data_IF_196199243566
#
_entry.id   IF_196199243566
#
_cell.length_a   1.000
_cell.length_b   1.000
_cell.length_c   1.000
_cell.angle_alpha   90.00
_cell.angle_beta   90.00
_cell.angle_gamma   90.00
#
_symmetry.space_group_name_H-M   'P 1'
#
loop_
_entity.id
_entity.type
_entity.pdbx_description
1 polymer ?
#
# COMPACT_ATOMS: atom_id res chain seq x y z
N UNK A 1 -7.48 -0.94 18.97
CA UNK A 1 -6.14 -0.84 17.95
C UNK A 1 -6.17 0.98 17.71
N UNK A 2 -4.90 1.49 18.23
CA UNK A 2 -4.06 2.67 17.60
C UNK A 2 -5.05 3.33 16.77
N UNK A 3 -5.76 4.62 16.58
CA UNK A 3 -5.78 5.55 15.49
C UNK A 3 -4.88 6.40 15.33
N UNK A 4 -3.86 6.45 13.86
CA UNK A 4 -3.28 7.87 13.57
C UNK A 4 -3.44 8.51 12.79
N UNK A 5 -3.69 9.90 13.21
CA UNK A 5 -4.28 10.73 12.39
C UNK A 5 -3.11 11.71 11.41
N UNK A 6 -3.87 12.54 10.76
CA UNK A 6 -2.58 13.28 9.99
C UNK A 6 -1.45 14.25 11.06
N UNK A 7 -2.31 14.80 12.33
CA UNK A 7 -1.37 15.33 13.29
C UNK A 7 -0.10 14.54 13.63
N UNK A 8 -0.15 13.06 14.01
CA UNK A 8 1.23 12.37 14.07
C UNK A 8 1.75 11.79 12.96
N UNK A 9 1.61 11.78 11.73
CA UNK A 9 2.30 11.58 10.31
C UNK A 9 2.77 12.62 10.27
N UNK A 10 2.46 14.11 10.12
CA UNK A 10 2.93 15.38 10.16
C UNK A 10 4.43 15.92 11.31
N UNK A 11 4.12 15.31 12.72
CA UNK A 11 4.95 15.60 13.61
C UNK A 11 6.12 14.50 13.21
N UNK A 12 5.75 13.40 13.38
CA UNK A 12 6.76 12.32 12.86
C UNK A 12 7.91 12.56 11.86
N UNK A 13 7.62 13.28 10.65
CA UNK A 13 7.68 13.43 9.15
C UNK A 13 8.54 14.77 9.54
N UNK A 14 7.87 15.81 10.21
CA UNK A 14 9.04 17.26 10.63
C UNK A 14 10.00 16.86 11.56
N UNK A 15 9.94 15.72 12.72
CA UNK A 15 10.69 15.74 13.69
C UNK A 15 12.17 14.84 13.29
N UNK A 16 11.91 13.75 11.49
CA UNK A 16 12.56 12.91 11.00
C UNK A 16 13.48 13.87 10.09
N UNK A 17 12.96 14.95 9.05
CA UNK A 17 13.52 14.98 8.43
C UNK A 17 14.00 16.82 8.72
N UNK A 18 13.73 17.15 9.76
CA UNK A 18 14.05 18.24 10.89
C UNK A 18 13.81 19.87 10.05
N UNK A 19 12.42 19.88 9.55
CA UNK A 19 11.65 20.66 8.61
C UNK A 19 10.50 21.68 9.49
N UNK A 20 10.00 22.53 9.18
CA UNK A 20 9.30 23.21 10.22
C UNK A 20 8.02 22.71 10.39
N UNK A 21 7.30 22.30 11.36
CA UNK A 21 5.45 21.36 11.46
C UNK A 21 4.92 21.87 10.17
N UNK A 22 4.52 23.34 10.09
CA UNK A 22 3.60 24.06 9.37
C UNK A 22 4.08 23.96 8.11
N UNK A 23 4.95 23.51 7.30
CA UNK A 23 5.64 23.74 6.47
C UNK A 23 5.56 22.08 5.57
N UNK A 24 5.62 21.19 6.71
CA UNK A 24 4.98 19.65 6.60
C UNK A 24 3.50 19.25 6.53
N UNK A 25 3.23 20.05 7.52
CA UNK A 25 1.67 20.04 6.94
C UNK A 25 1.28 20.66 5.89
N UNK A 26 1.88 21.72 5.49
CA UNK A 26 1.08 22.29 4.07
C UNK A 26 1.31 21.54 2.98
N UNK A 27 2.44 20.60 2.77
CA UNK A 27 2.64 19.37 1.76
C UNK A 27 1.97 18.51 2.43
N UNK A 28 2.05 17.95 3.28
CA UNK A 28 1.10 17.01 3.29
C UNK A 28 -0.62 17.02 2.87
N UNK A 29 -1.28 18.35 3.88
CA UNK A 29 -2.21 18.65 2.60
C UNK A 29 -2.17 18.77 1.53
N UNK A 30 -1.78 19.65 0.89
CA UNK A 30 -1.76 19.39 -0.97
C UNK A 30 -1.67 18.28 -1.31
N UNK A 31 -0.71 17.47 -1.01
CA UNK A 31 -0.36 16.21 -1.21
C UNK A 31 -1.71 15.07 -1.19
N UNK A 32 -2.90 15.50 -0.16
CA UNK A 32 -3.61 14.57 0.07
C UNK A 32 -5.18 15.17 -1.05
N UNK A 33 -4.99 16.77 -1.02
CA UNK A 33 -5.62 17.60 -2.10
C UNK A 33 -5.40 16.92 -3.74
N UNK A 34 -4.42 16.52 -3.79
CA UNK A 34 -4.02 16.50 -5.58
C UNK A 34 -4.63 15.15 -5.55
N UNK A 35 -4.06 14.31 -4.79
CA UNK A 35 -4.78 12.63 -5.05
C UNK A 35 -6.46 12.73 -4.94
N UNK A 36 -7.26 13.50 -4.08
CA UNK A 36 -8.30 13.73 -4.50
C UNK A 36 -8.90 14.27 -5.76
N UNK A 37 -7.99 15.53 -5.91
CA UNK A 37 -8.10 15.82 -7.40
C UNK A 37 -7.82 14.93 -8.82
N UNK A 38 -6.69 14.29 -8.73
CA UNK A 38 -7.03 13.12 -9.46
C UNK A 38 -7.56 12.16 -9.81
N UNK A 39 -7.95 11.34 -8.79
CA UNK A 39 -9.21 10.66 -8.35
C UNK A 39 -10.74 11.01 -8.92
N UNK A 40 -11.08 12.71 -8.77
CA UNK A 40 -11.90 12.99 -9.18
C UNK A 40 -12.24 12.60 -10.70
N UNK A 41 -10.97 12.97 -11.60
CA UNK A 41 -11.14 12.98 -12.73
C UNK A 41 -10.79 11.84 -13.44
N UNK A 42 -11.27 10.46 -12.48
CA UNK A 42 -11.00 9.36 -13.13
C UNK A 42 -9.39 8.28 -13.40
N UNK A 43 -8.32 9.02 -12.77
CA UNK A 43 -7.29 9.16 -13.09
C UNK A 43 -6.89 7.89 -11.96
N UNK A 44 -5.77 6.90 -12.43
CA UNK A 44 -4.94 6.23 -11.59
C UNK A 44 -3.93 6.34 -11.03
N UNK A 45 -3.90 6.62 -10.18
CA UNK A 45 -2.54 6.84 -9.29
C UNK A 45 -1.44 5.61 -8.83
N UNK A 46 -0.25 5.76 -9.57
CA UNK A 46 0.76 4.47 -8.79
C UNK A 46 1.75 5.00 -7.63
N UNK A 47 2.04 4.59 -6.68
CA UNK A 47 2.68 4.41 -6.03
C UNK A 47 3.34 3.75 -5.90
N UNK A 48 4.77 3.70 -5.97
CA UNK A 48 5.75 2.28 -6.39
C UNK A 48 6.12 1.86 -4.94
N UNK A 49 6.33 0.31 -4.56
CA UNK A 49 6.06 0.27 -3.24
C UNK A 49 5.14 0.32 -2.20
N UNK A 50 4.33 1.44 -2.21
CA UNK A 50 2.96 1.51 -1.53
C UNK A 50 1.92 1.40 -1.92
N UNK A 51 1.27 1.58 -3.54
CA UNK A 51 -0.10 1.14 -3.73
C UNK A 51 -0.46 1.55 -4.95
N UNK A 52 -1.40 1.11 -5.32
CA UNK A 52 -2.38 1.84 -6.42
C UNK A 52 -3.36 2.36 -5.93
N UNK A 53 -4.27 3.51 -6.43
CA UNK A 53 -5.51 3.77 -6.44
C UNK A 53 -6.43 3.98 -8.31
N UNK A 54 -7.20 3.94 -7.58
CA UNK A 54 -8.34 3.24 -8.98
C UNK A 54 -9.26 3.61 -8.61
N UNK A 55 -10.32 4.53 -9.57
CA UNK A 55 -11.51 4.67 -9.17
C UNK A 55 -12.47 2.86 -10.18
N UNK A 56 -13.52 2.56 -9.55
CA UNK A 56 -14.16 1.74 -10.21
C UNK A 56 -15.80 2.67 -10.25
N UNK A 57 -16.31 2.40 -11.07
CA UNK A 57 -17.79 2.74 -11.16
C UNK A 57 -18.64 1.08 -11.25
N UNK A 58 -19.55 1.48 -10.43
CA UNK A 58 -20.70 0.15 -10.07
C UNK A 58 -21.97 1.28 -11.52
N UNK A 59 -21.98 0.06 -12.17
CA UNK A 59 -23.28 0.47 -13.16
C UNK A 59 -24.46 0.62 -12.68
N UNK A 60 -25.73 1.74 -12.41
CA UNK A 60 -27.13 1.50 -12.05
C UNK A 60 -27.55 0.51 -12.19
N UNK A 61 -28.66 -0.13 -11.36
CA UNK A 61 -29.03 -1.33 -11.33
C UNK A 61 -30.39 -1.34 -10.48
N UNK A 62 -31.30 -2.50 -10.51
CA UNK A 62 -32.39 -2.50 -9.71
C UNK A 62 -32.05 -3.22 -8.40
N UNK A 63 -32.35 -2.88 -7.10
CA UNK A 63 -31.99 -3.13 -5.96
C UNK A 63 -33.37 -3.86 -5.20
N UNK A 64 -33.11 -4.52 -4.71
CA UNK A 64 -34.43 -5.22 -3.58
C UNK A 64 -34.22 -4.84 -2.53
N UNK A 65 -35.12 -3.77 -1.74
CA UNK A 65 -35.20 -3.41 -0.03
C UNK A 65 -35.65 -4.41 0.41
N UNK A 66 -34.17 -4.22 1.66
CA UNK A 66 -34.56 -5.33 2.50
C UNK A 66 -35.58 -6.03 3.34
N UNK A 67 -36.26 -4.99 3.54
CA UNK A 67 -37.24 -4.83 4.15
C UNK A 67 -38.62 -5.14 3.98
N UNK A 68 -38.76 -4.46 2.76
CA UNK A 68 -40.13 -4.34 1.93
C UNK A 68 -40.32 -5.30 0.97
N UNK A 69 -38.91 -5.58 0.28
CA UNK A 69 -38.63 -6.75 -1.45
C UNK A 69 -39.41 -5.99 -2.04
N UNK A 70 -39.43 -4.61 -2.10
CA UNK A 70 -39.71 -3.51 -3.39
C UNK A 70 -38.43 -3.42 -4.26
N UNK A 71 -38.69 -3.32 -5.48
CA UNK A 71 -37.34 -2.82 -6.69
C UNK A 71 -37.22 -1.17 -6.28
N UNK A 72 -35.69 -1.10 -5.84
CA UNK A 72 -35.79 0.24 -5.68
C UNK A 72 -34.64 0.35 -6.68
N UNK A 73 -34.53 1.93 -7.42
CA UNK A 73 -33.29 1.81 -8.57
C UNK A 73 -32.06 2.35 -7.55
N UNK A 74 -31.13 1.47 -7.75
CA UNK A 74 -29.54 2.36 -7.11
C UNK A 74 -28.91 2.63 -8.22
N UNK A 75 -28.49 3.80 -8.13
CA UNK A 75 -27.87 4.77 -8.81
C UNK A 75 -26.64 4.21 -8.86
N UNK A 76 -26.15 4.67 -10.52
CA UNK A 76 -24.17 4.43 -10.34
C UNK A 76 -23.69 4.82 -9.27
N UNK A 77 -22.52 4.43 -9.02
CA UNK A 77 -21.16 4.75 -7.59
C UNK A 77 -19.75 4.75 -8.57
N UNK A 78 -19.25 5.66 -8.25
CA UNK A 78 -18.00 6.05 -7.78
C UNK A 78 -17.10 5.49 -6.30
N UNK A 79 -16.71 4.60 -6.80
CA UNK A 79 -15.62 4.21 -5.35
C UNK A 79 -13.67 4.05 -5.82
N UNK A 80 -13.27 4.08 -4.88
CA UNK A 80 -12.06 4.15 -5.03
C UNK A 80 -11.79 2.78 -4.24
N UNK A 81 -10.72 2.47 -5.36
CA UNK A 81 -9.80 1.34 -4.63
C UNK A 81 -8.69 1.11 -4.16
N UNK A 82 -8.04 0.83 -3.34
CA UNK A 82 -6.80 1.00 -3.02
C UNK A 82 -6.23 -0.70 -3.06
N UNK A 83 -5.45 -0.94 -4.01
CA UNK A 83 -4.18 -2.13 -4.51
C UNK A 83 -2.95 -2.16 -3.45
N UNK A 84 -2.57 -2.87 -2.88
CA UNK A 84 -1.63 -2.78 -1.89
C UNK A 84 -0.14 -3.18 -2.45
N UNK A 85 0.80 -2.34 -2.37
CA UNK A 85 2.09 -2.71 -3.43
C UNK A 85 3.05 -3.53 -2.69
N UNK A 86 3.91 -4.16 -3.26
CA UNK A 86 4.58 -4.81 -2.97
C UNK A 86 5.12 -5.09 -1.55
N UNK A 87 5.57 -3.47 -1.02
CA UNK A 87 6.23 -3.35 0.57
C UNK A 87 5.61 -3.51 1.07
N UNK A 88 4.30 -3.10 1.28
CA UNK A 88 3.04 -2.74 2.38
C UNK A 88 2.68 -4.30 2.05
N UNK A 89 2.41 -5.41 1.38
CA UNK A 89 2.10 -6.93 1.34
C UNK A 89 3.32 -7.35 2.20
N UNK A 90 4.53 -7.24 2.14
CA UNK A 90 5.91 -7.88 2.67
C UNK A 90 5.61 -7.65 4.27
N UNK A 91 5.80 -6.25 4.16
CA UNK A 91 5.63 -5.87 5.90
C UNK A 91 4.51 -6.69 6.75
N UNK A 92 3.54 -6.89 6.06
CA UNK A 92 1.99 -7.39 6.70
C UNK A 92 2.09 -8.41 7.04
N UNK A 93 3.02 -9.20 6.14
CA UNK A 93 3.13 -10.70 6.21
C UNK A 93 4.48 -10.75 7.01
N UNK A 94 5.44 -10.54 7.31
CA UNK A 94 6.54 -10.57 7.82
C UNK A 94 6.61 -9.01 8.98
N UNK A 95 6.53 -9.26 10.13
CA UNK A 95 6.38 -7.63 10.51
C UNK A 95 8.01 -7.89 11.40
N UNK A 96 9.11 -7.44 10.19
CA UNK A 96 10.38 -7.52 10.78
C UNK A 96 10.07 -5.54 11.46
N UNK A 97 11.29 -5.77 12.63
CA UNK A 97 11.30 -4.70 13.34
C UNK A 97 11.54 -3.69 12.51
N UNK A 98 11.41 -2.03 12.48
CA UNK A 98 11.85 -0.63 11.60
C UNK A 98 12.89 -0.10 12.47
N UNK A 99 14.05 -0.63 12.34
CA UNK A 99 15.45 0.11 12.55
C UNK A 99 15.33 1.47 11.84
N UNK A 100 15.55 2.39 12.46
CA UNK A 100 15.79 3.91 12.09
C UNK A 100 14.82 4.64 11.05
N UNK A 101 13.75 4.23 10.84
CA UNK A 101 12.84 4.74 10.09
C UNK A 101 12.98 4.80 8.37
N UNK A 102 14.27 3.90 8.13
CA UNK A 102 14.52 3.65 6.75
C UNK A 102 14.08 2.29 6.20
N UNK A 103 13.07 2.05 5.12
CA UNK A 103 12.70 1.07 4.36
C UNK A 103 14.28 0.55 3.72
N UNK A 104 14.54 -0.62 5.09
CA UNK A 104 15.81 -1.76 4.47
C UNK A 104 14.95 -2.77 3.64
N UNK A 105 15.27 -2.61 1.87
CA UNK A 105 15.01 -3.99 1.07
C UNK A 105 14.90 -4.82 1.94
N UNK A 106 13.78 -5.42 1.58
CA UNK A 106 13.58 -6.54 2.13
C UNK A 106 14.54 -7.68 1.28
N UNK A 107 15.85 -8.27 1.99
CA UNK A 107 16.29 -9.18 1.19
C UNK A 107 15.25 -10.06 0.37
N UNK A 108 15.24 -10.56 -1.17
CA UNK A 108 14.95 -11.96 -1.61
C UNK A 108 15.24 -12.77 -1.06
N UNK A 109 13.51 -13.09 -0.66
CA UNK A 109 13.80 -14.78 0.58
C UNK A 109 14.53 -15.38 -0.14
N UNK A 110 15.75 -16.03 0.31
CA UNK A 110 16.77 -17.41 -0.61
C UNK A 110 15.49 -18.04 0.12
N UNK A 111 15.01 -18.56 -1.18
CA UNK A 111 14.15 -19.43 -1.16
C UNK A 111 15.48 -21.24 -1.13
N UNK A 112 15.15 -22.12 -0.12
CA UNK A 112 16.36 -22.93 1.07
C UNK A 112 15.73 -23.58 -0.42
N UNK A 113 16.95 -23.80 -1.55
CA UNK A 113 17.57 -25.46 -1.95
C UNK A 113 18.44 -25.90 -1.47
N UNK A 114 17.96 -26.82 -0.37
CA UNK A 114 18.66 -27.95 0.23
C UNK A 114 19.45 -28.69 -0.85
N UNK A 115 21.09 -28.62 -0.09
CA UNK A 115 22.28 -29.40 -0.51
C UNK A 115 21.81 -30.88 -0.38
N UNK A 116 21.97 -31.41 -1.75
CA UNK A 116 22.66 -32.75 -1.53
C UNK A 116 23.52 -33.18 -1.87
N UNK A 117 24.65 -33.11 -0.49
CA UNK A 117 26.06 -33.70 -0.79
C UNK A 117 25.90 -34.91 -1.16
N UNK A 118 26.76 -35.67 -2.58
CA UNK A 118 26.98 -36.20 -2.81
C UNK A 118 28.75 -36.75 -2.67
N UNK A 119 29.13 -36.69 -2.35
CA UNK A 119 30.65 -36.73 -1.96
C UNK A 119 31.36 -38.37 -2.69
N UNK A 120 32.00 -38.13 -3.79
CA UNK A 120 32.75 -39.55 -3.71
C UNK A 120 34.00 -39.06 -4.53
N UNK A 121 35.39 -39.61 -5.15
CA UNK A 121 36.20 -39.18 -4.95
C UNK A 121 37.22 -38.99 -5.87
N UNK A 122 38.64 -38.37 -6.21
CA UNK A 122 39.23 -38.56 -7.34
C UNK A 122 40.42 -39.27 -7.99
N UNK A 123 39.83 -39.32 -9.52
CA UNK A 123 41.03 -40.31 -9.66
C UNK A 123 41.77 -39.60 -10.89
N UNK A 124 43.28 -39.58 -10.08
CA UNK A 124 44.07 -38.87 -11.03
C UNK A 124 44.53 -39.76 -11.98
N UNK A 125 44.51 -38.79 -13.60
CA UNK A 125 45.60 -39.00 -14.31
C UNK A 125 46.55 -40.50 -14.89
N UNK A 126 47.19 -40.61 -15.85
CA UNK A 126 47.81 -39.60 -16.85
C UNK A 126 46.72 -39.00 -18.22
#
# INVERSE_FOLDING_TARGET
MATVTKKDLVDRIADKLQLKQNTVREVVQEFLAEIVHELDHGHRLEFRDFGIFEVRSRAARLGWNPRTLARVPVPDKRKVRFRPGRLLKARLANPAPMEDGRIRPVPPTTEANSGLTNSDPPVTKP
#
